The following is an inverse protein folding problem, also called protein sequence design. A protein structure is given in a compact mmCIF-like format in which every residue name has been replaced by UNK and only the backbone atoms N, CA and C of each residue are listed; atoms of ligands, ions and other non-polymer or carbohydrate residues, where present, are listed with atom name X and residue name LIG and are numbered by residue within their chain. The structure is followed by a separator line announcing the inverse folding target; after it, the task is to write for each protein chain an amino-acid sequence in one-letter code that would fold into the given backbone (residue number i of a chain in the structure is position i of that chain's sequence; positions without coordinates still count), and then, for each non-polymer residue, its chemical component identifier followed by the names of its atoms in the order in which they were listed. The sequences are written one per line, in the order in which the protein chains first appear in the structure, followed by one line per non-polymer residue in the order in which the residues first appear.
data_IF_858303363490
#
_entry.id   IF_858303363490
#
_cell.length_a   1.000
_cell.length_b   1.000
_cell.length_c   1.000
_cell.angle_alpha   90.00
_cell.angle_beta   90.00
_cell.angle_gamma   90.00
#
_symmetry.space_group_name_H-M   'P 1'
#
loop_
_entity.id
_entity.type
_entity.pdbx_description
1 polymer ?
#
# COMPACT_ATOMS: atom_id res chain seq x y z
N UNK A 1 -16.36 -12.81 -26.96
CA UNK A 1 -15.39 -12.49 -25.85
C UNK A 1 -13.96 -12.46 -26.41
N UNK A 2 -13.48 -11.17 -26.43
CA UNK A 2 -12.35 -10.53 -27.25
C UNK A 2 -11.11 -11.14 -26.41
N UNK A 3 -10.26 -11.86 -26.28
CA UNK A 3 -9.04 -12.31 -26.48
C UNK A 3 -8.33 -11.65 -26.03
N UNK A 4 -7.58 -11.29 -25.02
CA UNK A 4 -6.28 -10.78 -24.14
C UNK A 4 -6.01 -9.03 -24.59
N UNK A 5 -7.10 -8.13 -24.35
CA UNK A 5 -6.70 -6.93 -24.36
C UNK A 5 -5.60 -6.45 -23.16
N UNK A 6 -4.64 -5.79 -23.51
CA UNK A 6 -3.91 -5.28 -22.72
C UNK A 6 -3.95 -4.19 -22.42
N UNK A 7 -3.50 -3.91 -21.11
CA UNK A 7 -3.40 -2.30 -20.51
C UNK A 7 -2.03 -1.58 -20.12
N UNK A 8 -2.00 -0.37 -20.52
CA UNK A 8 -0.42 0.16 -20.92
C UNK A 8 -0.83 1.55 -20.06
N UNK A 9 0.59 1.82 -19.21
CA UNK A 9 0.67 3.70 -19.31
C UNK A 9 1.81 3.54 -20.16
N UNK A 10 1.47 5.05 -20.75
CA UNK A 10 2.50 5.68 -21.77
C UNK A 10 2.50 6.44 -20.70
N UNK A 11 4.11 6.79 -20.86
CA UNK A 11 4.49 7.86 -20.02
C UNK A 11 4.90 9.22 -21.29
N UNK A 12 4.32 10.25 -21.27
CA UNK A 12 4.38 11.52 -22.57
C UNK A 12 5.82 11.89 -21.98
N UNK A 13 6.85 11.86 -23.55
CA UNK A 13 7.37 12.78 -23.64
C UNK A 13 7.43 13.28 -25.25
N UNK A 14 8.72 13.99 -25.82
CA UNK A 14 9.06 14.69 -26.80
C UNK A 14 8.36 13.86 -28.37
N UNK A 15 8.52 12.66 -28.21
CA UNK A 15 7.74 11.83 -29.33
C UNK A 15 6.18 11.32 -29.74
N UNK A 16 5.66 12.04 -28.62
CA UNK A 16 4.04 12.02 -28.62
C UNK A 16 3.81 13.22 -28.93
N UNK A 17 3.07 13.33 -30.35
CA UNK A 17 1.94 14.34 -30.58
C UNK A 17 0.82 14.08 -30.53
N UNK A 18 0.00 14.83 -29.65
CA UNK A 18 -1.66 14.99 -29.47
C UNK A 18 -2.01 15.93 -29.98
N UNK A 19 -3.58 15.67 -30.84
CA UNK A 19 -4.20 16.61 -31.43
C UNK A 19 -5.48 16.29 -30.90
N UNK A 20 -6.43 17.32 -31.35
CA UNK A 20 -7.84 17.26 -31.06
C UNK A 20 -8.27 15.82 -30.37
N UNK A 21 -8.36 15.01 -31.35
CA UNK A 21 -8.88 13.60 -30.94
C UNK A 21 -7.89 12.43 -31.30
N UNK A 22 -6.78 12.23 -31.39
CA UNK A 22 -6.05 11.70 -31.91
C UNK A 22 -4.33 11.94 -31.06
N UNK A 23 -4.03 10.81 -30.48
CA UNK A 23 -2.34 10.65 -30.11
C UNK A 23 -1.80 9.88 -30.76
N UNK A 24 -0.27 10.80 -31.27
CA UNK A 24 0.56 9.70 -32.39
C UNK A 24 1.87 9.53 -31.74
N UNK A 25 2.50 8.47 -31.54
CA UNK A 25 3.80 7.95 -31.18
C UNK A 25 4.57 7.18 -31.95
N UNK A 26 6.02 8.10 -32.62
CA UNK A 26 6.31 7.19 -33.47
C UNK A 26 8.18 7.11 -33.12
N UNK A 27 8.74 5.95 -32.53
CA UNK A 27 10.16 5.66 -32.71
C UNK A 27 10.60 4.45 -33.50
N UNK A 28 12.03 4.51 -32.91
CA UNK A 28 12.89 3.74 -33.47
C UNK A 28 13.03 2.51 -32.43
N UNK A 29 12.97 1.53 -32.94
CA UNK A 29 13.01 0.21 -32.04
C UNK A 29 13.33 -1.13 -32.52
N UNK A 30 14.60 -1.49 -32.07
CA UNK A 30 15.10 -3.02 -32.42
C UNK A 30 14.24 -4.53 -31.87
N UNK A 31 13.08 -3.83 -30.77
CA UNK A 31 12.16 -4.77 -30.32
C UNK A 31 11.02 -4.20 -30.83
N UNK A 32 10.01 -5.50 -31.08
CA UNK A 32 8.48 -4.91 -31.33
C UNK A 32 7.37 -5.18 -30.25
N UNK A 33 6.79 -3.74 -30.58
CA UNK A 33 6.07 -3.44 -29.70
C UNK A 33 4.66 -4.25 -29.29
N UNK A 34 4.19 -4.77 -28.53
CA UNK A 34 3.73 -5.77 -27.94
C UNK A 34 1.72 -5.63 -28.20
N UNK A 35 1.62 -4.16 -28.13
CA UNK A 35 0.02 -3.57 -28.72
C UNK A 35 -0.12 -3.98 -29.35
N UNK A 36 -1.47 -3.89 -29.34
CA UNK A 36 -2.48 -3.92 -31.08
C UNK A 36 -3.77 -3.19 -30.45
N UNK A 37 -4.38 -3.29 -32.05
CA UNK A 37 -5.31 -2.40 -31.84
C UNK A 37 -6.42 -2.56 -30.65
N UNK A 38 -7.36 -2.19 -29.73
CA UNK A 38 -8.53 -2.03 -29.03
C UNK A 38 -8.00 -2.14 -27.62
N UNK A 39 -6.42 -2.17 -27.38
CA UNK A 39 -5.71 -2.08 -26.49
C UNK A 39 -5.92 -0.89 -25.37
N UNK A 40 -6.24 -0.66 -24.00
CA UNK A 40 -6.41 -0.03 -23.45
C UNK A 40 -4.53 1.13 -23.31
N UNK A 41 -4.76 2.43 -22.42
CA UNK A 41 -3.73 3.30 -22.60
C UNK A 41 -4.11 4.34 -21.73
N UNK A 42 -3.41 4.44 -20.47
CA UNK A 42 -3.15 5.48 -19.74
C UNK A 42 -2.44 6.63 -19.84
N UNK A 43 -2.10 7.79 -19.96
CA UNK A 43 -1.13 9.69 -20.24
C UNK A 43 -0.63 9.02 -18.70
N UNK A 44 0.66 9.45 -18.81
CA UNK A 44 1.25 9.05 -18.19
C UNK A 44 2.10 11.01 -17.88
N UNK A 45 1.96 12.23 -17.40
CA UNK A 45 1.99 13.26 -17.87
C UNK A 45 2.75 14.09 -16.91
N UNK A 46 3.75 14.72 -17.13
CA UNK A 46 4.60 15.67 -16.27
C UNK A 46 3.85 17.64 -16.38
N UNK A 47 2.81 17.55 -15.30
CA UNK A 47 2.48 18.82 -15.47
C UNK A 47 2.47 19.67 -14.02
N UNK A 48 2.87 20.86 -13.60
CA UNK A 48 2.95 21.44 -12.39
C UNK A 48 4.25 20.94 -11.92
N UNK A 49 5.37 20.18 -11.78
CA UNK A 49 6.38 19.66 -11.38
C UNK A 49 6.15 18.27 -10.65
N UNK A 50 4.71 17.58 -10.96
CA UNK A 50 4.36 16.12 -10.49
C UNK A 50 4.04 15.06 -12.22
N UNK A 51 4.18 14.23 -11.79
CA UNK A 51 3.63 13.02 -12.72
C UNK A 51 2.12 12.70 -11.82
N UNK A 52 1.30 13.12 -13.05
CA UNK A 52 0.09 12.94 -13.34
C UNK A 52 -0.34 11.68 -14.30
N UNK A 53 -1.41 10.96 -13.82
CA UNK A 53 -3.02 9.96 -15.15
C UNK A 53 -3.57 11.56 -15.67
N UNK A 54 -3.16 11.59 -16.76
CA UNK A 54 -4.68 12.52 -17.41
C UNK A 54 -5.42 12.40 -18.29
N UNK A 55 -5.61 11.11 -19.22
CA UNK A 55 -6.12 10.40 -19.87
C UNK A 55 -6.18 8.85 -19.85
N UNK A 56 -7.53 8.28 -20.24
CA UNK A 56 -7.97 6.80 -20.30
C UNK A 56 -8.34 7.42 -22.34
N UNK A 57 -7.12 6.62 -22.68
CA UNK A 57 -7.57 6.43 -24.76
C UNK A 57 -7.43 4.75 -25.32
N UNK A 58 -7.80 4.15 -26.09
CA UNK A 58 -7.33 2.98 -26.62
C UNK A 58 -6.73 3.35 -27.89
N UNK A 59 -5.51 2.07 -28.32
CA UNK A 59 -5.08 1.83 -29.65
C UNK A 59 -6.00 1.91 -30.39
N UNK A 60 -5.92 2.91 -31.33
CA UNK A 60 -6.80 3.10 -32.72
C UNK A 60 -5.87 1.87 -33.79
N UNK A 61 -4.24 1.46 -34.15
CA UNK A 61 -3.84 1.36 -35.17
C UNK A 61 -1.54 1.03 -34.44
N UNK A 62 -1.25 0.48 -34.62
CA UNK A 62 0.19 0.47 -34.76
C UNK A 62 0.87 -0.19 -35.95
N UNK A 63 1.94 0.12 -36.79
CA UNK A 63 2.15 0.21 -37.76
C UNK A 63 3.43 0.28 -37.68
N UNK A 64 4.32 -0.83 -38.19
CA UNK A 64 5.61 -1.41 -38.80
C UNK A 64 6.00 -0.69 -39.70
N UNK A 65 6.65 0.27 -39.97
CA UNK A 65 7.73 1.04 -41.14
C UNK A 65 7.92 -0.05 -42.19
N UNK A 66 8.16 -0.07 -43.06
CA UNK A 66 8.11 -0.89 -44.51
C UNK A 66 9.17 -1.27 -44.98
N UNK A 67 10.53 -0.51 -44.64
CA UNK A 67 11.97 -0.74 -44.72
C UNK A 67 12.20 -1.55 -43.44
N UNK A 68 12.89 -2.98 -43.88
CA UNK A 68 13.72 -3.51 -42.72
C UNK A 68 15.08 -3.84 -43.90
N UNK A 69 16.26 -2.79 -43.91
CA UNK A 69 17.28 -3.90 -44.47
C UNK A 69 17.60 -3.88 -43.06
N UNK A 70 18.42 -5.71 -42.96
CA UNK A 70 18.74 -6.18 -42.27
C UNK A 70 19.95 -5.52 -41.64
N UNK A 71 19.56 -4.73 -40.41
CA UNK A 71 20.54 -4.38 -39.36
C UNK A 71 19.93 -3.27 -38.82
N UNK A 72 19.00 -2.49 -39.30
CA UNK A 72 18.05 -1.05 -39.54
C UNK A 72 17.21 -1.41 -38.07
N UNK A 73 17.60 -0.36 -37.34
CA UNK A 73 16.02 0.20 -36.15
C UNK A 73 14.85 0.61 -36.77
N UNK A 74 13.50 -0.72 -37.07
CA UNK A 74 12.75 -0.87 -37.06
C UNK A 74 11.40 0.63 -37.01
N UNK A 75 11.11 1.41 -37.86
CA UNK A 75 10.19 2.69 -37.23
C UNK A 75 8.74 1.80 -36.60
N UNK A 76 8.56 2.22 -35.48
CA UNK A 76 6.97 1.81 -35.29
C UNK A 76 6.38 3.12 -34.63
N UNK A 77 5.11 3.11 -35.37
CA UNK A 77 3.86 4.36 -34.98
C UNK A 77 2.71 3.60 -34.48
N UNK A 78 2.25 4.03 -33.14
CA UNK A 78 1.44 3.75 -32.29
C UNK A 78 0.54 5.18 -32.69
N UNK A 79 -0.64 4.83 -33.24
CA UNK A 79 -1.86 5.69 -33.08
C UNK A 79 -2.61 5.58 -31.98
N UNK A 80 -3.86 6.43 -31.34
CA UNK A 80 -4.39 6.48 -29.95
C UNK A 80 -5.61 7.06 -30.29
N UNK A 81 -6.85 6.69 -29.92
CA UNK A 81 -8.26 7.34 -29.92
C UNK A 81 -8.32 8.17 -28.45
N UNK A 82 -8.38 9.38 -28.41
CA UNK A 82 -8.12 10.45 -27.48
C UNK A 82 -9.42 9.81 -26.83
N UNK A 83 -9.87 8.47 -25.62
CA UNK A 83 -10.95 8.83 -24.90
C UNK A 83 -11.33 10.12 -23.78
N UNK A 84 -11.66 9.42 -22.77
CA UNK A 84 -11.92 9.94 -21.91
C UNK A 84 -10.90 10.85 -20.46
N UNK A 85 -10.52 12.27 -21.09
CA UNK A 85 -9.73 13.01 -19.74
C UNK A 85 -10.34 13.19 -18.47
N UNK A 86 -9.63 12.58 -17.37
CA UNK A 86 -9.93 12.71 -16.00
C UNK A 86 -9.94 14.18 -15.35
N UNK A 87 -11.29 14.53 -15.22
CA UNK A 87 -11.95 15.58 -14.91
C UNK A 87 -11.19 16.23 -13.36
N UNK A 88 -10.41 15.28 -12.60
CA UNK A 88 -9.16 15.60 -11.80
C UNK A 88 -7.99 15.08 -12.12
N UNK A 89 -6.96 15.68 -11.67
CA UNK A 89 -5.68 15.68 -11.99
C UNK A 89 -5.54 14.11 -11.09
N UNK A 90 -4.84 13.15 -11.76
CA UNK A 90 -4.67 12.11 -10.39
C UNK A 90 -3.14 11.54 -10.27
N UNK A 91 -2.26 12.30 -9.18
CA UNK A 91 -1.25 12.00 -9.44
C UNK A 91 -0.63 10.81 -9.36
N UNK A 92 0.35 10.07 -9.88
CA UNK A 92 0.96 8.87 -9.36
C UNK A 92 1.52 8.80 -8.37
N UNK A 93 1.92 9.64 -7.43
CA UNK A 93 1.71 9.44 -6.04
C UNK A 93 0.90 8.93 -5.34
N UNK A 94 -0.27 8.71 -5.46
CA UNK A 94 -1.52 8.58 -4.75
C UNK A 94 -1.22 7.24 -5.23
N UNK A 95 -1.31 6.66 -6.44
CA UNK A 95 -1.31 5.46 -6.70
C UNK A 95 -0.06 3.91 -6.05
N UNK A 96 1.37 4.82 -5.66
CA UNK A 96 2.35 4.51 -6.08
C UNK A 96 2.36 2.76 -5.38
N UNK A 97 1.45 2.47 -4.22
CA UNK A 97 1.28 1.61 -3.20
C UNK A 97 0.32 0.32 -4.22
N UNK A 98 -0.48 1.36 -5.16
CA UNK A 98 -1.49 0.01 -5.75
C UNK A 98 -0.86 -0.04 -7.13
N UNK A 99 0.44 0.29 -8.02
CA UNK A 99 1.36 -0.32 -9.09
C UNK A 99 2.15 -0.81 -9.05
N UNK A 100 2.01 -2.35 -8.87
CA UNK A 100 2.86 -3.27 -9.17
C UNK A 100 4.67 -2.82 -9.65
N UNK A 101 4.02 -2.19 -10.45
CA UNK A 101 5.19 -1.86 -11.33
C UNK A 101 6.34 -0.99 -10.44
N UNK A 102 6.06 -0.38 -9.64
CA UNK A 102 6.64 0.81 -8.51
C UNK A 102 7.29 -0.12 -7.74
N UNK A 103 8.43 -0.37 -6.95
CA UNK A 103 9.52 -0.80 -6.20
C UNK A 103 9.81 0.08 -5.44
N UNK A 104 10.06 1.54 -6.14
CA UNK A 104 10.83 2.57 -5.27
C UNK A 104 9.45 3.74 -5.08
N UNK A 105 9.01 3.54 -3.52
CA UNK A 105 8.10 4.41 -3.77
C UNK A 105 8.25 5.98 -3.21
N UNK A 106 9.97 6.26 -3.11
CA UNK A 106 10.51 7.84 -2.86
C UNK A 106 10.23 8.25 -4.27
N UNK A 107 10.73 7.32 -5.76
CA UNK A 107 10.55 8.01 -6.93
C UNK A 107 9.80 7.00 -7.79
N UNK A 108 8.33 7.31 -7.65
CA UNK A 108 7.56 6.20 -8.54
C UNK A 108 7.50 6.32 -9.86
N UNK A 109 7.84 7.34 -10.54
CA UNK A 109 8.08 8.36 -11.74
C UNK A 109 9.02 7.23 -12.75
N UNK A 110 10.28 6.80 -12.15
CA UNK A 110 11.30 5.96 -12.64
C UNK A 110 11.15 4.81 -12.93
N UNK A 111 10.12 4.18 -12.35
CA UNK A 111 9.98 2.85 -13.05
C UNK A 111 8.68 2.61 -14.29
N UNK A 112 8.12 3.77 -14.67
CA UNK A 112 7.76 3.75 -15.98
C UNK A 112 8.89 4.14 -17.10
N UNK A 113 9.14 3.37 -18.01
CA UNK A 113 9.58 3.77 -19.09
C UNK A 113 8.16 4.16 -20.13
N UNK A 114 8.94 4.87 -21.18
CA UNK A 114 7.90 5.01 -22.40
C UNK A 114 6.63 4.18 -22.18
N UNK A 115 7.00 2.90 -22.58
CA UNK A 115 5.20 1.82 -22.44
C UNK A 115 5.60 0.82 -21.10
N UNK A 116 4.61 1.05 -20.35
CA UNK A 116 4.61 -0.45 -19.17
C UNK A 116 3.42 -1.02 -19.09
N UNK A 117 3.34 -1.94 -19.64
CA UNK A 117 2.56 -2.98 -20.06
C UNK A 117 1.90 -2.86 -18.17
N UNK A 118 0.55 -2.97 -17.59
CA UNK A 118 -0.16 -2.83 -16.40
C UNK A 118 -1.32 -4.24 -16.22
N UNK A 119 -1.38 -4.80 -15.12
CA UNK A 119 -2.72 -5.19 -15.35
C UNK A 119 -3.93 -4.92 -14.76
N UNK A 120 -5.11 -5.60 -15.19
CA UNK A 120 -6.16 -5.04 -14.90
C UNK A 120 -6.94 -4.25 -13.52
N UNK A 121 -6.42 -4.89 -12.30
CA UNK A 121 -6.58 -4.44 -11.06
C UNK A 121 -5.85 -3.21 -11.06
N UNK A 122 -4.33 -3.00 -11.75
CA UNK A 122 -3.66 -1.56 -11.62
C UNK A 122 -4.12 -0.55 -12.87
N UNK A 123 -4.83 -0.96 -13.78
CA UNK A 123 -6.18 -0.15 -14.14
C UNK A 123 -7.35 0.21 -13.43
N UNK A 124 -7.94 -0.26 -13.18
CA UNK A 124 -9.15 0.09 -12.53
C UNK A 124 -8.81 0.80 -11.20
N UNK A 125 -7.26 0.46 -10.68
CA UNK A 125 -7.49 1.28 -9.45
C UNK A 125 -7.10 3.03 -9.96
N UNK A 126 -6.79 3.03 -10.93
CA UNK A 126 -6.35 3.97 -11.63
C UNK A 126 -7.77 4.90 -11.65
N UNK A 127 -8.40 4.34 -12.63
CA UNK A 127 -9.41 4.83 -13.24
C UNK A 127 -10.62 4.74 -12.36
N UNK A 128 -10.73 4.10 -11.27
CA UNK A 128 -11.96 4.58 -10.23
C UNK A 128 -11.43 4.99 -8.70
N UNK A 129 -10.15 5.33 -8.76
CA UNK A 129 -9.50 6.01 -7.69
C UNK A 129 -9.26 5.11 -6.51
N UNK A 130 -9.26 3.32 -7.01
CA UNK A 130 -8.87 2.33 -6.15
C UNK A 130 -7.49 2.15 -5.29
N UNK A 131 -7.06 3.08 -4.04
CA UNK A 131 -5.81 3.02 -3.64
C UNK A 131 -5.27 1.43 -3.10
N UNK A 132 -5.11 0.87 -3.57
CA UNK A 132 -4.93 -0.63 -2.32
C UNK A 132 -3.49 -0.19 -1.73
N UNK A 133 -4.34 -0.56 0.16
CA UNK A 133 -3.52 -0.04 0.98
C UNK A 133 -2.38 -1.12 1.35
N UNK A 134 -3.47 -2.35 1.21
CA UNK A 134 -1.92 -3.55 1.90
C UNK A 134 -0.85 -3.00 1.77
N UNK A 135 -0.56 -2.99 0.17
CA UNK A 135 0.72 -3.17 0.05
C UNK A 135 1.29 -1.61 1.02
N UNK A 136 1.18 -0.85 1.40
CA UNK A 136 1.52 -0.05 2.26
C UNK A 136 1.97 -0.35 3.78
N UNK A 137 3.41 0.36 4.14
CA UNK A 137 3.43 -0.20 5.87
C UNK A 137 2.62 -0.77 6.47
N UNK A 138 1.73 0.40 6.98
CA UNK A 138 0.58 0.98 7.62
C UNK A 138 -0.53 -0.32 7.40
N UNK A 139 -0.78 0.33 6.19
CA UNK A 139 -2.13 -0.37 5.94
C UNK A 139 -1.72 -1.97 5.64
N UNK A 140 -0.34 -2.81 5.48
CA UNK A 140 -0.15 -4.11 5.63
C UNK A 140 0.01 -4.43 7.26
N UNK A 141 0.54 -3.51 8.25
CA UNK A 141 0.64 -3.89 9.80
C UNK A 141 -0.94 -3.74 10.14
N UNK A 142 -1.89 -2.81 9.81
CA UNK A 142 -3.38 -2.77 9.96
C UNK A 142 -4.45 -3.73 9.40
N UNK A 143 -4.06 -4.09 8.27
CA UNK A 143 -4.81 -5.18 7.76
C UNK A 143 -4.79 -6.57 8.51
N UNK A 144 -3.16 -7.14 8.76
CA UNK A 144 -2.47 -8.14 9.08
C UNK A 144 -2.97 -8.21 10.78
N UNK A 145 -3.38 -7.10 11.34
CA UNK A 145 -3.78 -7.03 12.77
C UNK A 145 -5.05 -7.91 13.20
N UNK A 146 -5.56 -8.51 14.10
CA UNK A 146 -6.52 -9.32 14.66
C UNK A 146 -7.90 -7.88 14.74
N UNK A 147 -8.98 -7.87 13.94
CA UNK A 147 -9.75 -7.57 13.94
C UNK A 147 -10.50 -7.09 15.57
N UNK A 148 -9.96 -7.20 16.36
CA UNK A 148 -10.51 -6.24 17.92
C UNK A 148 -8.86 -5.57 17.88
N UNK A 149 -7.90 -5.86 17.44
CA UNK A 149 -6.75 -4.89 18.05
C UNK A 149 -6.72 -3.85 16.85
N UNK A 150 -7.25 -3.85 15.44
CA UNK A 150 -7.79 -3.18 14.55
C UNK A 150 -8.80 -1.87 14.94
N UNK A 151 -10.19 -3.01 16.01
CA UNK A 151 -10.94 -1.92 16.33
C UNK A 151 -10.30 -1.07 17.56
N UNK A 152 -9.41 -1.65 18.15
CA UNK A 152 -9.29 -0.84 19.63
C UNK A 152 -7.75 0.22 18.87
N UNK A 153 -7.32 0.29 17.85
CA UNK A 153 -6.40 1.07 17.24
C UNK A 153 -7.29 1.91 16.56
N UNK A 154 -8.10 2.25 16.07
CA UNK A 154 -8.90 3.17 15.58
C UNK A 154 -10.16 4.05 16.37
N UNK A 155 -9.97 3.24 17.68
CA UNK A 155 -10.73 3.97 19.13
C UNK A 155 -9.81 4.90 19.54
N UNK A 156 -8.50 4.11 19.60
CA UNK A 156 -7.39 5.14 20.06
C UNK A 156 -6.76 6.68 19.41
N UNK A 157 -7.08 6.25 17.74
CA UNK A 157 -7.03 7.56 17.09
C UNK A 157 -8.19 8.13 17.35
N UNK A 158 -9.71 8.00 18.41
CA UNK A 158 -10.20 8.62 18.19
C UNK A 158 -11.25 8.95 17.69
N UNK A 159 -11.47 7.42 16.70
CA UNK A 159 -12.85 6.74 15.53
C UNK A 159 -13.55 6.06 16.41
N UNK A 160 -14.95 6.64 17.10
CA UNK A 160 -15.78 5.94 18.13
C UNK A 160 -17.17 4.99 17.10
N UNK A 161 -16.99 5.88 15.56
CA UNK A 161 -17.52 4.93 14.70
C UNK A 161 -16.62 4.20 13.57
N UNK A 162 -17.26 2.61 13.63
CA UNK A 162 -16.12 1.90 13.00
C UNK A 162 -16.99 1.89 11.45
N UNK A 163 -18.41 1.73 11.23
CA UNK A 163 -18.68 2.31 9.66
C UNK A 163 -18.24 3.11 8.92
N UNK A 164 -17.09 4.00 9.52
CA UNK A 164 -16.38 5.46 9.24
C UNK A 164 -15.27 5.48 8.41
N UNK A 165 -14.68 5.47 7.63
CA UNK A 165 -13.42 5.70 6.68
C UNK A 165 -13.06 6.43 7.97
N UNK A 166 -11.64 5.99 8.10
CA UNK A 166 -10.49 6.99 8.89
C UNK A 166 -9.58 6.91 8.03
N UNK A 167 -9.41 8.26 7.56
CA UNK A 167 -8.15 9.43 7.17
C UNK A 167 -7.49 9.89 7.18
N UNK A 168 -6.27 9.09 6.41
CA UNK A 168 -4.90 9.03 6.91
C UNK A 168 -4.45 10.07 6.18
N UNK A 169 -4.29 11.42 6.69
CA UNK A 169 -3.22 12.74 6.01
C UNK A 169 -2.27 12.73 6.13
N UNK A 170 -1.57 11.90 7.24
CA UNK A 170 -0.36 11.69 7.30
C UNK A 170 0.19 10.19 7.80
N UNK A 171 0.94 9.52 6.87
CA UNK A 171 1.30 8.04 7.11
C UNK A 171 2.51 7.88 8.16
N UNK A 172 3.41 9.26 8.54
CA UNK A 172 4.41 8.82 9.14
C UNK A 172 3.93 9.23 11.31
N UNK A 173 2.91 10.22 11.18
CA UNK A 173 2.13 10.65 12.37
C UNK A 173 1.45 9.04 12.91
N UNK A 174 0.78 8.87 11.95
CA UNK A 174 -0.16 7.68 12.02
C UNK A 174 0.71 6.58 12.37
N UNK A 175 1.60 5.76 11.60
CA UNK A 175 2.53 4.73 12.07
C UNK A 175 3.53 5.33 13.69
N UNK A 176 3.70 6.33 13.93
CA UNK A 176 4.22 6.74 14.98
C UNK A 176 3.26 6.79 16.32
N UNK A 177 1.63 7.18 16.00
CA UNK A 177 0.37 6.41 16.98
C UNK A 177 0.23 4.64 16.89
N UNK A 178 0.65 4.09 16.04
CA UNK A 178 0.76 2.59 15.37
C UNK A 178 1.23 2.19 16.64
N UNK A 179 2.64 2.83 16.80
CA UNK A 179 3.37 2.09 17.61
C UNK A 179 3.21 2.72 19.13
N UNK A 180 3.39 3.73 19.31
CA UNK A 180 2.14 4.30 21.23
C UNK A 180 1.45 3.13 21.07
N UNK A 181 0.41 2.65 20.38
CA UNK A 181 -0.35 1.97 20.65
C UNK A 181 -0.43 0.64 20.70
N UNK A 182 0.72 -0.11 20.24
CA UNK A 182 1.71 -1.29 20.75
C UNK A 182 2.10 -1.00 21.94
N UNK A 183 2.65 -0.09 22.25
CA UNK A 183 3.34 0.06 23.80
C UNK A 183 2.91 0.08 24.72
N UNK A 184 1.47 0.81 24.42
CA UNK A 184 0.29 1.31 25.86
C UNK A 184 -0.36 0.20 25.79
N UNK A 185 -1.39 -0.20 24.74
CA UNK A 185 -2.09 -1.30 24.86
C UNK A 185 -1.49 -2.82 24.72
N UNK A 186 -0.60 -3.28 24.32
CA UNK A 186 -0.44 -4.60 24.40
C UNK A 186 1.09 -4.88 25.23
N UNK A 187 1.90 -4.33 24.94
CA UNK A 187 3.77 -4.73 26.34
C UNK A 187 3.71 -3.95 27.07
N UNK A 188 3.36 -2.95 27.64
CA UNK A 188 3.20 -2.34 28.68
C UNK A 188 1.88 -3.33 29.47
N UNK A 189 0.59 -3.32 28.92
CA UNK A 189 -0.70 -4.42 29.69
C UNK A 189 -0.16 -5.94 29.81
N UNK A 190 1.33 -6.50 29.27
CA UNK A 190 1.84 -7.90 29.22
C UNK A 190 3.13 -8.36 29.99
N UNK A 191 3.32 -6.44 30.32
CA UNK A 191 4.35 -7.02 31.64
C UNK A 191 3.90 -6.80 33.06
N UNK A 192 2.59 -5.58 32.69
CA UNK A 192 1.60 -6.10 34.15
C UNK A 192 1.07 -7.18 34.78
N UNK A 193 0.72 -7.53 33.99
CA UNK A 193 0.02 -9.24 33.54
C UNK A 193 1.31 -9.92 34.26
N UNK A 194 2.61 -10.22 33.72
CA UNK A 194 3.56 -10.91 34.06
C UNK A 194 3.85 -10.64 35.17
N UNK A 195 4.17 -9.01 35.82
CA UNK A 195 4.00 -8.52 37.55
C UNK A 195 2.97 -9.24 38.13
N UNK A 196 2.20 -9.52 38.10
CA UNK A 196 1.07 -9.78 38.58
C UNK A 196 0.88 -11.56 39.23
N UNK A 197 1.45 -11.79 37.63
CA UNK A 197 1.55 -13.46 37.92
C UNK A 197 2.72 -13.73 39.43
N UNK A 198 3.57 -13.22 38.85
CA UNK A 198 5.06 -13.23 39.78
C UNK A 198 4.61 -12.78 41.54
N UNK A 199 3.54 -11.82 41.75
CA UNK A 199 3.46 -11.55 42.92
C UNK A 199 2.01 -12.88 43.27
N UNK A 200 1.66 -13.12 42.36
CA UNK A 200 0.54 -14.35 42.71
C UNK A 200 1.31 -15.64 43.27
N UNK A 201 2.14 -16.09 42.81
CA UNK A 201 3.31 -17.11 42.85
C UNK A 201 3.92 -16.94 44.12
N UNK A 202 4.32 -15.57 44.76
CA UNK A 202 4.94 -15.15 45.51
C UNK A 202 4.06 -15.43 46.70
N UNK A 203 2.84 -15.04 46.72
CA UNK A 203 1.58 -15.09 47.88
C UNK A 203 1.01 -16.58 48.06
N UNK A 204 1.13 -17.23 46.76
CA UNK A 204 0.10 -18.56 46.90
C UNK A 204 0.80 -19.75 46.35
N UNK A 205 2.35 -19.78 45.87
CA UNK A 205 3.18 -20.54 45.53
C UNK A 205 3.07 -21.39 44.11
N UNK A 206 3.72 -21.90 43.59
CA UNK A 206 3.86 -22.20 41.73
C UNK A 206 2.56 -23.33 42.06
N UNK A 207 2.53 -24.43 42.91
CA UNK A 207 1.04 -25.17 42.73
C UNK A 207 0.07 -24.78 42.38
N UNK A 208 -0.47 -23.63 43.59
CA UNK A 208 -1.81 -23.59 43.41
C UNK A 208 -1.80 -22.16 41.99
N UNK A 209 -1.18 -21.61 41.60
CA UNK A 209 -0.80 -20.90 40.19
C UNK A 209 -0.85 -22.02 39.43
N UNK A 210 -0.13 -23.22 39.11
CA UNK A 210 -0.11 -24.11 38.00
C UNK A 210 -1.70 -24.88 37.87
N UNK A 211 -2.52 -24.90 39.08
CA UNK A 211 -3.63 -25.73 39.32
C UNK A 211 -5.02 -24.65 38.85
N UNK A 212 -4.49 -23.27 38.77
CA UNK A 212 -5.33 -21.87 38.24
C UNK A 212 -6.19 -22.61 37.41
N UNK A 213 -7.59 -22.37 36.67
CA UNK A 213 -7.88 -22.95 35.90
C UNK A 213 -9.27 -22.23 35.62
N UNK A 214 -9.91 -22.01 34.36
CA UNK A 214 -11.24 -20.90 34.48
C UNK A 214 -12.26 -22.35 34.62
N UNK A 215 -13.10 -22.68 34.56
CA UNK A 215 -14.20 -23.10 35.22
C UNK A 215 -15.22 -23.00 33.90
N UNK A 216 -15.43 -23.69 32.99
CA UNK A 216 -16.59 -23.79 32.32
C UNK A 216 -17.59 -24.39 32.61
N UNK A 217 -18.44 -23.90 32.97
CA UNK A 217 -19.84 -24.30 34.00
C UNK A 217 -20.45 -25.42 32.85
N UNK A 218 -20.01 -25.82 31.40
CA UNK A 218 -20.64 -26.77 31.13
C UNK A 218 -19.67 -27.69 31.02
N UNK A 219 -18.19 -28.17 31.11
CA UNK A 219 -17.38 -28.97 30.37
C UNK A 219 -16.56 -28.98 31.23
N UNK A 220 -16.66 -30.08 32.59
CA UNK A 220 -15.35 -30.73 33.05
C UNK A 220 -13.83 -30.86 32.90
N UNK A 221 -13.63 -30.05 31.89
CA UNK A 221 -12.02 -30.28 31.19
C UNK A 221 -11.46 -28.88 31.92
N UNK A 222 -10.52 -29.49 33.23
CA UNK A 222 -9.80 -28.39 33.85
C UNK A 222 -9.19 -28.15 33.21
N UNK A 223 -8.99 -26.93 31.85
CA UNK A 223 -7.61 -26.73 31.05
C UNK A 223 -6.84 -26.00 31.97
N UNK A 224 -5.95 -26.30 32.32
CA UNK A 224 -4.70 -25.31 33.32
C UNK A 224 -4.29 -24.38 32.46
N UNK A 225 -4.81 -23.25 31.79
CA UNK A 225 -4.58 -22.30 31.27
C UNK A 225 -3.05 -21.51 31.58
N UNK A 226 -3.09 -21.12 32.96
CA UNK A 226 -2.49 -20.13 33.88
C UNK A 226 -0.44 -20.08 33.01
N UNK A 227 -0.11 -21.66 33.19
CA UNK A 227 1.16 -21.47 33.02
C UNK A 227 1.36 -21.30 31.31
N UNK A 228 0.67 -21.90 30.48
CA UNK A 228 1.27 -21.90 29.07
C UNK A 228 0.66 -20.42 28.69
N UNK A 229 -0.25 -19.84 28.75
CA UNK A 229 -0.50 -17.99 28.94
C UNK A 229 1.10 -17.35 29.48
N UNK A 230 1.57 -17.62 30.42
CA UNK A 230 2.62 -16.95 30.94
C UNK A 230 3.42 -17.16 29.80
N UNK A 231 3.49 -18.38 29.33
CA UNK A 231 4.77 -19.02 28.36
C UNK A 231 4.70 -18.05 26.94
N UNK A 232 3.61 -18.41 26.55
CA UNK A 232 2.48 -17.90 25.53
C UNK A 232 3.47 -16.72 25.28
N UNK A 233 2.85 -15.72 26.06
CA UNK A 233 2.93 -14.31 26.63
C UNK A 233 4.14 -13.76 26.82
N UNK A 234 5.28 -14.41 27.28
CA UNK A 234 6.57 -14.31 27.75
C UNK A 234 7.56 -14.62 26.21
N UNK A 235 7.04 -15.18 25.37
CA UNK A 235 7.60 -15.52 24.52
C UNK A 235 7.29 -14.46 23.42
N UNK A 236 5.90 -14.08 23.49
CA UNK A 236 5.51 -13.02 22.56
C UNK A 236 6.35 -11.68 22.45
N UNK A 237 5.85 -11.31 23.74
CA UNK A 237 6.82 -10.19 24.67
C UNK A 237 8.33 -9.91 24.04
N UNK A 238 8.96 -10.85 24.50
CA UNK A 238 10.51 -11.11 23.76
C UNK A 238 10.46 -11.03 22.03
N UNK A 239 9.68 -11.16 21.59
CA UNK A 239 9.82 -11.42 20.11
C UNK A 239 9.37 -9.83 19.84
N UNK A 240 8.22 -9.67 20.10
CA UNK A 240 8.14 -7.87 20.42
C UNK A 240 9.48 -6.85 20.29
N UNK A 241 9.57 -7.01 22.10
CA UNK A 241 10.91 -6.04 21.69
C UNK A 241 12.21 -6.71 21.66
N UNK A 242 12.64 -7.44 20.73
CA UNK A 242 13.22 -7.78 19.57
C UNK A 242 13.22 -7.41 18.05
N UNK A 243 11.87 -7.17 17.89
CA UNK A 243 11.80 -6.68 16.71
C UNK A 243 10.87 -5.55 16.47
N UNK A 244 10.70 -5.25 17.29
CA UNK A 244 9.74 -3.93 17.30
C UNK A 244 10.14 -2.84 18.44
N UNK A 245 10.87 -3.13 19.40
CA UNK A 245 11.56 -2.55 20.82
C UNK A 245 12.87 -1.58 20.35
N UNK A 246 13.91 -2.40 20.08
CA UNK A 246 14.43 -1.38 19.38
C UNK A 246 14.92 -0.46 18.44
N UNK A 247 14.34 -0.72 17.82
CA UNK A 247 14.62 0.19 16.20
C UNK A 247 13.14 1.35 16.28
N UNK A 248 12.46 1.60 17.24
CA UNK A 248 11.26 2.84 17.37
C UNK A 248 11.78 3.40 18.43
N UNK A 249 11.97 2.92 19.70
CA UNK A 249 12.40 3.93 21.17
C UNK A 249 13.02 4.39 20.73
N UNK A 250 14.58 4.72 19.81
CA UNK A 250 15.46 5.18 19.60
C UNK A 250 14.92 6.50 18.52
N UNK A 251 13.82 6.43 18.17
CA UNK A 251 13.41 6.92 16.62
C UNK A 251 12.68 8.68 16.99
N UNK A 252 12.25 8.64 19.04
CA UNK A 252 12.05 9.63 19.18
C UNK A 252 12.79 10.83 18.94
N UNK A 253 13.95 11.24 18.39
CA UNK A 253 14.78 12.04 18.42
C UNK A 253 15.69 12.39 16.78
N UNK A 254 15.13 12.14 16.14
CA UNK A 254 15.83 12.37 14.70
C UNK A 254 14.66 12.65 13.76
N UNK A 255 13.67 12.80 13.54
CA UNK A 255 12.85 12.97 12.60
C UNK A 255 11.85 14.58 12.82
N UNK A 256 12.50 15.52 13.28
CA UNK A 256 11.78 16.88 13.15
C UNK A 256 12.05 17.83 12.15
N UNK A 257 12.91 17.53 11.01
CA UNK A 257 13.48 18.31 9.96
C UNK A 257 13.55 18.04 8.40
N UNK A 258 12.61 17.08 8.22
CA UNK A 258 12.51 16.65 7.09
C UNK A 258 10.73 16.73 6.34
N UNK A 259 10.76 17.70 5.47
CA UNK A 259 10.13 18.00 4.50
C UNK A 259 8.69 18.93 4.96
N UNK A 260 8.29 19.94 5.08
CA UNK A 260 7.20 20.93 5.53
C UNK A 260 6.75 20.60 3.72
N UNK A 261 7.48 20.45 2.70
CA UNK A 261 7.08 20.61 1.28
C UNK A 261 6.11 19.10 0.88
N UNK A 262 6.64 17.84 1.30
CA UNK A 262 5.94 16.20 1.58
C UNK A 262 4.27 16.71 1.84
N UNK A 263 3.92 17.46 2.86
CA UNK A 263 2.61 17.93 3.78
C UNK A 263 1.95 18.73 2.88
N UNK A 264 2.99 18.85 1.84
CA UNK A 264 1.55 19.71 0.93
C UNK A 264 0.72 19.25 -0.33
N UNK A 265 1.53 18.19 -0.49
CA UNK A 265 1.34 17.48 -1.82
C UNK A 265 0.49 15.85 -2.05
N UNK A 266 0.26 15.37 -0.39
CA UNK A 266 -0.86 14.28 -0.31
C UNK A 266 -2.18 14.95 0.03
N UNK A 267 -3.01 14.70 -1.92
CA UNK A 267 -3.91 14.74 -1.74
C UNK A 267 -4.79 13.52 -1.80
N UNK A 268 -4.31 12.16 -1.81
CA UNK A 268 -5.35 11.32 -1.43
C UNK A 268 -4.84 11.05 -0.55
N UNK A 269 -5.97 10.85 0.63
CA UNK A 269 -5.86 10.35 2.00
C UNK A 269 -6.06 8.60 2.10
N UNK A 270 -4.91 7.83 3.02
CA UNK A 270 -5.05 6.96 3.12
C UNK A 270 -6.16 6.11 3.63
N UNK A 271 -6.99 5.39 3.57
CA UNK A 271 -8.23 4.95 4.17
C UNK A 271 -8.56 3.58 5.12
N UNK A 272 -8.39 3.52 6.23
CA UNK A 272 -8.55 2.55 7.11
C UNK A 272 -9.65 2.67 7.07
N UNK A 273 -10.44 0.88 6.89
CA UNK A 273 -11.85 0.58 7.47
C UNK A 273 -11.60 -1.28 8.27
N UNK A 274 -12.71 -1.04 8.86
CA UNK A 274 -12.98 -2.55 9.78
C UNK A 274 -13.51 -3.20 8.50
N UNK A 275 -13.13 -3.93 7.82
CA UNK A 275 -13.86 -5.36 6.90
C UNK A 275 -13.78 -6.02 7.35
#
# INVERSE_FOLDING_TARGET
MEKNRKNWILKRDSSLTISENEAVRSWNSNRKFTGKKGDFVILLEYFSRIWVFSRFCTIKSVELGKDQVEGEKGRIIVRLDLGMEFGMLKPLENFKFSLLAVKNYSNPAKHFRTWKEITIEELNAILFDNVDLKRSLLGFTFYEMHLEHRKAFLNFLGLSDFSQDYIVHDLEKILIKLNDYVVDSIINPGHQFLEGVKLFKEMFGNEIYSNLSIADHENSVRVTYAVDQEEVLKKYLNNLEQYFGSAFINSKNEYSNRDEYYRKSLKSPIVLKIN
#
